data_IF_680487250341
#
_entry.id   IF_680487250341
#
_cell.length_a   1.000
_cell.length_b   1.000
_cell.length_c   1.000
_cell.angle_alpha   90.00
_cell.angle_beta   90.00
_cell.angle_gamma   90.00
#
_symmetry.space_group_name_H-M   'P 1'
#
loop_
_entity.id
_entity.type
_entity.pdbx_description
1 polymer ?
#
# COMPACT_ATOMS: atom_id res chain seq x y z
N UNK A 1 -2.09 26.37 19.06
CA UNK A 1 -1.45 27.14 17.45
C UNK A 1 -2.47 27.35 16.43
N UNK A 2 -3.55 27.88 16.45
CA UNK A 2 -4.13 27.94 15.06
C UNK A 2 -3.87 28.24 14.22
N UNK A 3 -2.87 27.88 12.97
CA UNK A 3 -2.48 28.52 11.81
C UNK A 3 -3.59 29.01 11.33
N UNK A 4 -3.76 30.39 11.02
CA UNK A 4 -4.99 30.62 9.63
C UNK A 4 -4.35 29.53 8.13
N UNK A 5 -5.28 28.96 8.13
CA UNK A 5 -5.79 28.49 6.63
C UNK A 5 -6.81 29.05 6.02
N UNK A 6 -6.71 30.27 5.64
CA UNK A 6 -7.38 30.49 3.94
C UNK A 6 -6.34 29.51 3.51
N UNK A 7 -6.49 28.57 3.10
CA UNK A 7 -6.71 27.46 2.00
C UNK A 7 -7.54 27.03 0.58
N UNK A 8 -7.01 27.92 -0.36
CA UNK A 8 -7.94 28.22 -1.39
C UNK A 8 -8.32 26.56 -1.98
N UNK A 9 -7.43 25.62 -1.59
CA UNK A 9 -7.12 24.37 -2.55
C UNK A 9 -7.64 23.12 -1.28
N UNK A 10 -8.59 22.35 -1.47
CA UNK A 10 -8.97 21.27 -1.39
C UNK A 10 -8.02 20.08 -1.65
N UNK A 11 -8.17 19.18 -0.47
CA UNK A 11 -7.22 17.96 -0.72
C UNK A 11 -7.86 16.25 -0.74
N UNK A 12 -7.84 15.74 -1.78
CA UNK A 12 -8.96 14.36 -1.99
C UNK A 12 -7.54 13.12 -1.94
N UNK A 13 -8.00 12.15 -0.91
CA UNK A 13 -7.49 11.05 -0.94
C UNK A 13 -8.22 9.69 -1.83
N UNK A 14 -7.59 8.98 -2.70
CA UNK A 14 -7.84 7.58 -3.32
C UNK A 14 -8.87 6.72 -2.25
N UNK A 15 -10.00 6.36 -2.31
CA UNK A 15 -10.84 5.45 -2.20
C UNK A 15 -11.02 4.53 -3.12
N UNK A 16 -11.51 3.16 -2.45
CA UNK A 16 -11.53 2.04 -3.45
C UNK A 16 -12.65 0.88 -2.94
N UNK A 17 -13.15 0.40 -3.65
CA UNK A 17 -14.04 -1.06 -3.17
C UNK A 17 -13.28 -2.08 -4.01
N UNK A 18 -12.30 -2.71 -3.09
CA UNK A 18 -11.55 -4.09 -3.88
C UNK A 18 -11.29 -4.87 -2.98
N UNK A 19 -11.43 -6.50 -3.33
CA UNK A 19 -10.51 -7.18 -1.98
C UNK A 19 -9.10 -7.28 -1.79
N UNK A 20 -8.36 -6.28 -2.19
CA UNK A 20 -6.72 -6.07 -2.35
C UNK A 20 -6.54 -4.79 -1.21
N UNK A 21 -5.67 -5.55 -0.64
CA UNK A 21 -5.27 -4.16 0.68
C UNK A 21 -4.01 -3.60 -0.01
N UNK A 22 -3.11 -3.42 -1.18
CA UNK A 22 -2.51 -3.07 -1.84
C UNK A 22 -3.20 -1.44 -2.41
N UNK A 23 -4.73 -1.76 -2.31
CA UNK A 23 -5.05 -0.22 -2.95
C UNK A 23 -4.93 0.51 -1.54
N UNK A 24 -5.15 0.28 -0.57
CA UNK A 24 -5.37 1.38 0.51
C UNK A 24 -3.73 1.59 1.26
N UNK A 25 -2.80 0.62 0.87
CA UNK A 25 -1.49 0.83 1.12
C UNK A 25 -1.20 2.23 0.37
N UNK A 26 -1.33 2.40 -1.45
CA UNK A 26 -1.18 2.81 -2.01
C UNK A 26 -1.75 4.42 -1.21
N UNK A 27 -3.03 4.59 -1.25
CA UNK A 27 -3.83 6.22 -0.21
C UNK A 27 -2.62 5.71 1.07
N UNK A 28 -2.82 5.39 1.89
CA UNK A 28 -1.93 5.53 3.20
C UNK A 28 -0.76 6.15 2.09
N UNK A 29 -0.07 5.91 1.96
CA UNK A 29 1.52 6.21 0.44
C UNK A 29 1.31 7.82 0.49
N UNK A 30 0.48 7.80 0.05
CA UNK A 30 -0.72 9.14 -0.38
C UNK A 30 -0.48 10.13 0.64
N UNK A 31 -0.71 9.72 1.73
CA UNK A 31 -1.30 11.01 2.74
C UNK A 31 0.50 11.39 3.53
N UNK A 32 0.94 10.82 3.32
CA UNK A 32 2.66 11.38 3.89
C UNK A 32 2.55 12.64 2.61
N UNK A 33 2.00 13.48 1.60
CA UNK A 33 2.66 14.04 0.92
C UNK A 33 0.89 15.56 0.63
N UNK A 34 -0.30 14.74 1.73
CA UNK A 34 -1.41 15.80 1.93
C UNK A 34 -1.34 16.10 3.36
N UNK A 35 -1.40 17.65 3.37
CA UNK A 35 -1.78 18.49 4.79
C UNK A 35 -2.83 18.12 5.22
N UNK A 36 -4.29 17.51 4.59
CA UNK A 36 -5.17 17.51 5.39
C UNK A 36 -5.91 16.28 4.59
N UNK A 37 -7.16 15.77 4.45
CA UNK A 37 -7.74 15.08 3.60
C UNK A 37 -9.09 15.85 4.08
N UNK A 38 -9.77 16.66 2.73
CA UNK A 38 -10.75 16.92 2.78
C UNK A 38 -12.09 16.73 1.96
N UNK A 39 -11.82 15.24 1.44
CA UNK A 39 -12.46 14.58 0.89
C UNK A 39 -12.07 13.38 0.35
N UNK A 40 -12.73 12.44 0.33
CA UNK A 40 -12.58 10.77 -0.31
C UNK A 40 -13.10 10.86 -2.19
N UNK A 41 -11.79 10.38 -2.89
CA UNK A 41 -12.40 10.21 -3.88
C UNK A 41 -12.60 9.01 -4.61
N UNK A 42 -13.00 8.24 -5.02
CA UNK A 42 -13.54 6.79 -5.42
C UNK A 42 -12.69 7.04 -7.06
N UNK A 43 -11.55 5.92 -6.96
CA UNK A 43 -11.01 5.68 -7.97
C UNK A 43 -12.10 5.60 -9.48
N UNK A 44 -13.12 4.42 -9.08
CA UNK A 44 -13.69 4.20 -10.36
C UNK A 44 -15.36 5.54 -10.31
N UNK A 45 -14.96 6.50 -9.83
CA UNK A 45 -16.28 7.45 -10.20
C UNK A 45 -15.82 8.95 -10.49
N UNK A 46 -14.28 9.17 -10.50
CA UNK A 46 -13.24 10.64 -10.89
C UNK A 46 -14.23 11.16 -11.68
N UNK A 47 -14.84 10.52 -12.94
CA UNK A 47 -15.72 11.55 -13.91
C UNK A 47 -16.74 11.94 -13.46
N UNK A 48 -17.72 11.88 -12.78
CA UNK A 48 -18.51 12.55 -11.36
C UNK A 48 -18.77 13.13 -10.51
N UNK A 49 -17.18 12.97 -9.56
CA UNK A 49 -16.50 13.87 -8.60
C UNK A 49 -16.99 14.92 -9.02
N UNK A 50 -17.97 15.69 -8.28
CA UNK A 50 -18.27 17.36 -7.73
C UNK A 50 -17.32 18.30 -6.77
N UNK A 51 -16.62 19.02 -6.83
CA UNK A 51 -16.21 19.63 -5.51
C UNK A 51 -16.47 21.17 -5.99
N UNK A 52 -17.03 22.26 -5.08
CA UNK A 52 -17.17 23.54 -5.35
C UNK A 52 -15.58 24.39 -5.60
N UNK A 53 -14.82 23.53 -4.89
CA UNK A 53 -12.87 23.88 -4.84
C UNK A 53 -12.76 22.64 -5.70
N UNK A 54 -11.42 23.05 -6.49
CA UNK A 54 -10.48 22.26 -7.31
C UNK A 54 -9.91 21.16 -6.08
N UNK A 55 -9.87 19.87 -6.41
CA UNK A 55 -9.45 19.36 -5.44
C UNK A 55 -8.50 18.42 -6.05
N UNK A 56 -6.85 19.10 -5.32
CA UNK A 56 -5.50 18.21 -5.86
C UNK A 56 -5.62 16.88 -4.88
N UNK A 57 -5.43 15.60 -6.31
CA UNK A 57 -5.68 14.63 -6.40
C UNK A 57 -4.09 13.33 -6.71
N UNK A 58 -3.70 13.02 -5.90
CA UNK A 58 -2.64 12.26 -6.11
C UNK A 58 -3.13 10.90 -7.18
N UNK A 59 -2.60 10.38 -8.76
CA UNK A 59 -3.57 9.68 -9.11
C UNK A 59 -2.52 8.18 -8.95
N UNK A 60 -2.16 7.72 -7.98
CA UNK A 60 -1.42 6.57 -7.41
C UNK A 60 -2.25 5.61 -7.42
N UNK A 61 -2.70 4.92 -8.77
CA UNK A 61 -3.81 3.71 -8.48
C UNK A 61 -3.50 2.77 -9.85
N UNK A 62 -3.89 1.87 -9.76
CA UNK A 62 -4.30 1.04 -11.48
C UNK A 62 -5.51 1.69 -11.73
N UNK A 63 -5.41 1.75 -12.87
CA UNK A 63 -7.17 2.11 -13.83
C UNK A 63 -7.60 1.48 -14.76
N UNK A 64 -8.62 1.90 -15.46
CA UNK A 64 -9.38 1.20 -16.74
C UNK A 64 -10.53 -0.20 -15.85
N UNK A 65 -10.77 0.21 -14.92
CA UNK A 65 -11.55 -1.51 -14.74
C UNK A 65 -13.26 -0.50 -14.98
N UNK A 66 -13.61 0.75 -14.96
CA UNK A 66 -14.24 1.32 -15.52
C UNK A 66 -14.01 2.47 -16.50
N UNK A 67 -13.54 1.96 -17.54
CA UNK A 67 -13.09 3.32 -18.84
C UNK A 67 -14.11 4.20 -18.84
N UNK A 68 -15.29 3.84 -18.84
CA UNK A 68 -16.53 5.39 -18.57
C UNK A 68 -16.69 6.21 -17.79
N UNK A 69 -15.99 6.06 -16.69
CA UNK A 69 -15.37 6.52 -15.45
C UNK A 69 -14.15 7.23 -15.09
N UNK A 70 -13.30 7.41 -16.56
CA UNK A 70 -12.15 8.45 -16.66
C UNK A 70 -12.67 9.16 -18.22
N UNK A 71 -12.24 10.45 -18.52
CA UNK A 71 -11.01 11.35 -17.47
C UNK A 71 -11.90 11.84 -16.22
N UNK A 72 -10.93 12.02 -15.18
CA UNK A 72 -11.40 12.87 -14.00
C UNK A 72 -12.12 14.18 -14.22
N UNK A 73 -13.51 14.37 -13.57
CA UNK A 73 -13.90 15.97 -13.45
C UNK A 73 -13.19 16.87 -13.64
N UNK A 74 -13.31 18.31 -13.92
CA UNK A 74 -13.13 19.52 -14.16
C UNK A 74 -12.56 20.04 -12.52
N UNK A 75 -13.57 19.54 -11.38
CA UNK A 75 -12.95 19.62 -10.53
C UNK A 75 -11.89 18.61 -9.44
N UNK A 76 -11.16 18.30 -10.07
CA UNK A 76 -10.06 17.20 -9.82
C UNK A 76 -8.92 18.25 -10.62
N UNK A 77 -8.06 18.72 -9.81
CA UNK A 77 -6.71 18.74 -10.13
C UNK A 77 -5.67 17.84 -10.14
N UNK A 78 -5.34 17.32 -10.96
CA UNK A 78 -4.29 15.25 -11.01
C UNK A 78 -3.38 15.70 -11.14
N UNK A 79 -2.15 14.99 -10.25
CA UNK A 79 -1.13 14.69 -10.30
C UNK A 79 -1.11 13.21 -10.84
N UNK A 80 -0.82 13.11 -12.30
CA UNK A 80 -0.52 11.63 -12.84
C UNK A 80 0.70 11.36 -12.34
N UNK A 81 0.73 10.01 -11.22
CA UNK A 81 2.08 9.42 -11.32
C UNK A 81 1.83 8.28 -10.30
N UNK A 82 2.75 7.16 -10.36
CA UNK A 82 2.69 5.94 -10.52
C UNK A 82 1.20 5.11 -10.62
N UNK A 83 0.80 5.79 -12.21
CA UNK A 83 -0.41 4.69 -12.87
C UNK A 83 -0.32 4.04 -13.51
N UNK A 84 -0.69 2.68 -12.98
CA UNK A 84 -0.61 1.47 -14.06
C UNK A 84 -1.95 0.71 -14.56
N UNK A 85 -1.71 0.70 -15.96
CA UNK A 85 -2.80 -0.13 -15.92
C UNK A 85 -2.53 -1.68 -16.74
N UNK A 86 -3.35 -2.56 -16.29
CA UNK A 86 -3.21 -3.87 -16.74
C UNK A 86 -3.22 -4.03 -18.19
N UNK A 87 -2.80 -4.51 -18.85
CA UNK A 87 -2.24 -5.44 -19.71
C UNK A 87 -3.69 -5.81 -20.63
N UNK A 88 -4.76 -6.22 -20.13
CA UNK A 88 -6.18 -6.82 -20.73
C UNK A 88 -7.04 -5.89 -20.07
N UNK A 89 -6.44 -4.69 -20.11
CA UNK A 89 -7.38 -3.44 -20.22
C UNK A 89 -6.88 -2.48 -20.47
N UNK A 90 -5.51 -2.36 -22.00
CA UNK A 90 -5.24 -1.58 -22.48
C UNK A 90 -5.53 -1.20 -23.94
N UNK A 91 -6.75 -1.98 -24.38
CA UNK A 91 -7.22 -1.80 -25.44
C UNK A 91 -8.90 -0.80 -25.11
N UNK A 92 -8.94 -0.95 -23.90
CA UNK A 92 -10.57 -0.40 -23.11
C UNK A 92 -10.58 1.05 -23.25
N UNK A 93 -8.65 2.17 -23.00
CA UNK A 93 -9.48 2.84 -22.99
C UNK A 93 -9.58 4.08 -24.55
N UNK A 94 -10.50 4.50 -24.00
CA UNK A 94 -11.20 5.65 -25.28
C UNK A 94 -10.46 7.02 -25.15
N UNK A 95 -10.76 7.43 -26.91
CA UNK A 95 -10.09 8.51 -27.22
C UNK A 95 -10.28 9.38 -26.32
N UNK A 96 -11.68 10.03 -25.91
CA UNK A 96 -11.28 11.00 -25.02
C UNK A 96 -10.43 11.16 -23.62
N UNK A 97 -10.57 9.70 -23.29
CA UNK A 97 -9.06 10.08 -22.22
C UNK A 97 -7.55 9.83 -22.87
N UNK A 98 -7.62 9.02 -23.59
CA UNK A 98 -6.23 9.69 -24.77
C UNK A 98 -5.82 10.83 -24.32
N UNK A 99 -6.85 11.35 -24.81
CA UNK A 99 -7.15 12.82 -25.14
C UNK A 99 -6.83 14.15 -24.11
N UNK A 100 -7.36 13.55 -23.26
CA UNK A 100 -7.66 14.13 -21.92
C UNK A 100 -5.75 13.73 -20.85
N UNK A 101 -5.06 12.47 -21.51
CA UNK A 101 -3.74 12.26 -20.79
C UNK A 101 -2.97 13.18 -21.47
N UNK A 102 -3.11 12.96 -23.05
CA UNK A 102 -2.37 13.85 -23.89
C UNK A 102 -1.83 15.48 -23.09
N UNK A 103 -3.02 16.07 -22.94
CA UNK A 103 -3.36 17.39 -22.20
C UNK A 103 -2.56 17.30 -21.25
N UNK A 104 -2.40 16.71 -20.19
CA UNK A 104 -2.27 16.54 -18.79
C UNK A 104 -1.20 16.11 -18.62
N UNK A 105 -0.22 15.44 -19.71
CA UNK A 105 1.30 14.93 -19.60
C UNK A 105 2.11 15.80 -18.92
N UNK A 106 3.17 15.23 -18.50
CA UNK A 106 3.93 13.78 -18.10
C UNK A 106 3.13 13.23 -17.94
N UNK A 107 2.68 11.83 -18.01
CA UNK A 107 2.04 10.78 -16.98
C UNK A 107 3.14 9.77 -16.25
N UNK A 108 3.05 10.18 -15.16
CA UNK A 108 4.32 9.22 -14.59
C UNK A 108 3.34 7.34 -14.29
N UNK A 109 3.67 6.75 -14.42
CA UNK A 109 3.72 5.63 -14.27
C UNK A 109 4.40 4.76 -14.01
N UNK A 110 3.54 3.19 -13.29
CA UNK A 110 3.85 2.46 -11.97
C UNK A 110 5.22 1.64 -12.60
N UNK A 111 5.02 1.59 -13.85
CA UNK A 111 5.83 0.22 -14.41
C UNK A 111 6.40 0.68 -15.65
N UNK A 112 7.56 0.28 -16.31
CA UNK A 112 7.67 0.60 -17.99
C UNK A 112 6.84 -0.47 -18.91
N UNK A 113 6.17 -0.71 -18.95
CA UNK A 113 4.96 -1.94 -19.23
C UNK A 113 3.93 -1.16 -19.97
N UNK A 114 3.45 0.01 -18.73
CA UNK A 114 2.52 0.88 -18.57
C UNK A 114 3.26 2.52 -19.65
N UNK A 115 4.16 2.64 -19.24
CA UNK A 115 4.71 3.75 -19.72
C UNK A 115 4.97 3.62 -21.47
N UNK A 116 5.57 2.53 -21.97
CA UNK A 116 5.81 2.14 -23.58
C UNK A 116 4.20 1.56 -23.83
N UNK A 117 2.90 1.41 -23.84
CA UNK A 117 1.58 1.43 -23.64
C UNK A 117 1.14 2.74 -24.06
N UNK A 118 1.60 3.85 -22.80
CA UNK A 118 1.06 5.49 -22.76
C UNK A 118 1.88 5.87 -24.36
N UNK A 119 3.07 5.90 -24.27
CA UNK A 119 3.60 5.93 -25.66
C UNK A 119 3.60 5.92 -26.86
N UNK A 120 3.19 4.27 -27.13
CA UNK A 120 2.86 3.56 -28.12
C UNK A 120 1.18 4.35 -28.13
N UNK A 121 -0.01 5.03 -27.47
CA UNK A 121 -0.72 5.99 -28.06
C UNK A 121 -0.19 7.48 -28.10
N UNK A 122 0.78 7.59 -28.37
CA UNK A 122 1.46 9.24 -28.65
C UNK A 122 1.07 9.92 -27.02
N UNK A 123 0.71 9.40 -25.89
CA UNK A 123 0.99 9.86 -24.93
C UNK A 123 2.09 10.24 -24.27
N UNK A 124 2.69 11.45 -23.80
CA UNK A 124 3.87 11.45 -22.71
C UNK A 124 4.52 11.05 -21.83
N UNK A 125 5.08 9.63 -21.63
CA UNK A 125 5.00 9.50 -20.06
C UNK A 125 6.19 8.99 -19.74
N UNK A 126 6.49 8.34 -18.46
CA UNK A 126 7.61 8.05 -17.86
C UNK A 126 7.65 6.91 -16.62
N UNK A 127 8.84 6.12 -17.23
CA UNK A 127 8.66 5.40 -15.49
C UNK A 127 8.91 6.48 -13.95
N UNK A 128 7.98 6.52 -13.21
CA UNK A 128 7.97 7.40 -11.81
C UNK A 128 8.37 6.16 -10.88
N UNK A 129 7.84 4.72 -10.73
CA UNK A 129 7.59 3.87 -9.88
C UNK A 129 6.38 3.81 -9.05
N UNK A 130 5.99 3.40 -7.77
CA UNK A 130 4.94 3.21 -7.44
C UNK A 130 5.25 3.97 -5.90
N UNK A 131 4.47 5.02 -5.31
CA UNK A 131 4.56 5.51 -4.69
C UNK A 131 4.45 4.98 -3.09
N UNK A 132 4.06 3.57 -2.80
CA UNK A 132 4.38 2.88 -1.92
C UNK A 132 6.28 2.75 -1.42
N UNK A 133 7.35 3.23 -2.41
CA UNK A 133 8.55 3.49 -1.86
C UNK A 133 8.80 4.43 -1.30
N UNK A 134 8.07 5.92 -0.99
CA UNK A 134 7.69 6.61 0.08
C UNK A 134 7.51 6.51 1.41
N UNK A 135 7.07 5.16 1.59
CA UNK A 135 6.47 5.15 3.15
C UNK A 135 7.87 5.34 3.79
N UNK A 136 7.53 5.86 4.92
CA UNK A 136 8.56 6.17 6.55
C UNK A 136 8.48 5.53 7.30
N UNK A 137 9.56 4.43 7.22
CA UNK A 137 10.32 3.93 8.64
C UNK A 137 10.18 4.28 10.18
N UNK A 138 9.18 3.68 11.06
CA UNK A 138 9.17 4.07 12.24
C UNK A 138 10.56 3.52 13.01
N UNK A 139 11.50 4.28 13.26
CA UNK A 139 12.44 4.02 14.25
C UNK A 139 11.92 3.20 15.82
N UNK A 140 10.37 3.51 16.33
CA UNK A 140 10.00 3.19 17.33
C UNK A 140 9.79 1.72 17.41
N UNK A 141 9.61 0.92 15.72
CA UNK A 141 8.90 -0.30 15.82
C UNK A 141 9.95 -1.13 15.29
N UNK A 142 10.45 -1.61 16.60
CA UNK A 142 11.91 -2.68 16.33
C UNK A 142 11.18 -3.56 15.44
N UNK A 143 12.28 -4.45 14.89
CA UNK A 143 12.54 -5.53 14.19
C UNK A 143 11.78 -6.74 15.30
N UNK A 144 11.07 -8.07 14.96
CA UNK A 144 10.42 -9.03 15.58
C UNK A 144 11.59 -10.49 15.24
N UNK A 145 11.08 -11.64 15.59
CA UNK A 145 11.96 -12.40 15.41
C UNK A 145 10.80 -13.65 14.76
N UNK A 146 10.40 -12.72 13.30
CA UNK A 146 9.31 -14.04 12.67
C UNK A 146 9.62 -13.91 10.72
N UNK A 147 9.36 -14.34 10.36
CA UNK A 147 9.16 -14.34 8.58
C UNK A 147 7.51 -14.32 8.43
N UNK A 148 7.25 -13.17 8.01
CA UNK A 148 6.31 -13.13 6.87
C UNK A 148 6.15 -13.51 5.45
N UNK A 149 5.40 -14.56 5.09
CA UNK A 149 5.25 -15.51 4.27
C UNK A 149 3.57 -14.96 3.40
N UNK A 150 4.04 -14.26 2.49
CA UNK A 150 2.54 -12.93 1.51
C UNK A 150 2.21 -13.95 0.11
N UNK A 151 0.92 -14.38 0.46
CA UNK A 151 0.28 -14.87 -0.89
C UNK A 151 1.49 -15.67 -1.84
N UNK A 152 2.31 -16.46 -1.09
CA UNK A 152 2.83 -17.62 -1.52
C UNK A 152 2.53 -18.83 -1.50
N UNK A 153 2.51 -19.81 -2.30
CA UNK A 153 2.12 -21.08 -2.74
C UNK A 153 2.86 -22.45 -1.24
N UNK A 154 1.86 -23.24 -1.08
CA UNK A 154 2.16 -23.84 0.16
C UNK A 154 3.25 -24.59 0.14
N UNK A 155 3.70 -24.98 -1.05
CA UNK A 155 5.18 -25.46 -1.32
C UNK A 155 6.27 -25.27 -0.88
N UNK A 156 5.99 -23.71 -1.30
CA UNK A 156 6.96 -22.37 -0.88
C UNK A 156 7.26 -21.95 0.96
N UNK A 157 6.30 -22.33 0.83
CA UNK A 157 5.78 -21.70 2.44
C UNK A 157 6.88 -22.94 3.73
N UNK A 158 5.98 -24.41 3.33
CA UNK A 158 6.65 -25.47 3.50
C UNK A 158 8.03 -25.28 3.55
N UNK A 159 8.99 -24.85 2.19
CA UNK A 159 10.14 -24.39 2.15
C UNK A 159 10.70 -23.86 3.49
N UNK A 160 10.33 -22.54 3.38
CA UNK A 160 10.43 -21.48 4.71
C UNK A 160 10.48 -22.33 5.70
N UNK A 161 9.39 -23.69 6.53
CA UNK A 161 9.53 -23.61 7.65
C UNK A 161 10.36 -24.65 7.94
N UNK A 162 11.08 -25.16 6.75
CA UNK A 162 12.27 -26.25 6.56
C UNK A 162 13.20 -25.37 6.57
N UNK A 163 13.79 -24.32 6.36
CA UNK A 163 14.89 -23.65 6.05
C UNK A 163 15.39 -23.17 7.10
N UNK A 164 14.15 -22.28 8.15
CA UNK A 164 14.49 -21.59 9.50
C UNK A 164 14.12 -21.97 10.41
N UNK A 165 14.21 -21.74 11.89
CA UNK A 165 13.82 -22.09 12.87
C UNK A 165 12.82 -20.71 13.08
N UNK A 166 12.91 -19.73 12.59
CA UNK A 166 11.58 -18.68 13.19
C UNK A 166 10.62 -18.99 13.14
N UNK A 167 9.64 -18.31 13.88
CA UNK A 167 8.46 -18.31 13.89
C UNK A 167 8.19 -17.91 12.09
N UNK A 168 7.06 -18.76 11.11
CA UNK A 168 6.39 -18.21 10.07
C UNK A 168 4.79 -18.26 10.01
N UNK A 169 4.69 -16.98 10.01
CA UNK A 169 3.00 -16.68 9.43
C UNK A 169 3.16 -16.36 7.91
N UNK A 170 1.75 -16.91 7.81
CA UNK A 170 0.99 -16.40 6.44
C UNK A 170 -0.10 -14.97 6.52
N UNK A 171 0.16 -14.52 5.52
CA UNK A 171 -1.04 -13.15 5.34
C UNK A 171 -1.16 -13.16 3.80
N UNK A 172 -2.55 -13.34 3.67
CA UNK A 172 -2.99 -12.65 2.23
C UNK A 172 -3.31 -11.10 2.17
N UNK A 173 -3.02 -11.03 0.81
CA UNK A 173 -3.43 -9.49 0.73
C UNK A 173 -5.09 -9.55 -0.17
N UNK A 174 -4.93 -10.61 -0.01
CA UNK A 174 -7.10 -10.84 -0.49
C UNK A 174 -7.72 -10.61 1.37
N UNK A 175 -8.67 -10.07 0.64
CA UNK A 175 -9.30 -9.75 1.91
C UNK A 175 -10.94 -9.44 1.65
N UNK A 176 -11.88 -10.05 2.71
CA UNK A 176 -13.29 -9.42 2.29
C UNK A 176 -13.69 -8.28 1.77
N UNK A 177 -14.82 -8.19 1.00
CA UNK A 177 -15.19 -7.26 0.54
C UNK A 177 -16.15 -5.93 1.44
N UNK A 178 -16.91 -6.97 2.45
CA UNK A 178 -17.68 -6.65 3.89
C UNK A 178 -17.27 -5.48 4.23
N UNK A 179 -15.99 -5.31 4.28
CA UNK A 179 -15.23 -4.19 5.40
C UNK A 179 -15.58 -2.72 4.82
N UNK A 180 -15.92 -2.39 5.53
CA UNK A 180 -15.97 -0.35 5.44
C UNK A 180 -14.66 0.22 5.16
N UNK A 181 -14.41 1.39 4.56
CA UNK A 181 -13.23 2.27 3.92
C UNK A 181 -12.46 2.50 5.32
N UNK A 182 -13.10 2.60 6.40
CA UNK A 182 -12.40 3.05 7.87
C UNK A 182 -11.79 1.69 8.40
N UNK A 183 -12.12 0.68 8.39
CA UNK A 183 -12.01 -1.07 8.41
C UNK A 183 -10.75 -1.12 7.79
N UNK A 184 -10.63 -0.80 6.67
CA UNK A 184 -9.66 -1.45 5.25
C UNK A 184 -8.28 -0.87 5.59
N UNK A 185 -8.55 0.91 5.89
CA UNK A 185 -7.45 1.39 6.10
C UNK A 185 -6.63 1.15 7.47
N UNK A 186 -7.68 0.81 8.71
CA UNK A 186 -6.90 0.12 10.15
C UNK A 186 -6.21 -1.20 9.16
N UNK A 187 -6.95 -2.07 8.87
CA UNK A 187 -5.98 -3.30 8.52
C UNK A 187 -4.81 -3.14 7.49
N UNK A 188 -4.93 -1.74 6.72
CA UNK A 188 -3.53 -1.40 5.62
C UNK A 188 -2.55 -1.28 6.23
N UNK A 189 -3.40 -0.52 7.54
CA UNK A 189 -1.90 0.13 8.96
C UNK A 189 -1.55 -1.00 9.52
N UNK A 190 -2.36 -2.27 9.67
CA UNK A 190 -2.06 -3.63 10.44
C UNK A 190 -0.83 -4.01 9.56
N UNK A 191 -1.47 -4.13 8.26
CA UNK A 191 -0.30 -5.13 7.53
C UNK A 191 0.89 -4.49 7.29
N UNK A 192 0.77 -2.85 7.37
CA UNK A 192 2.09 -2.30 7.20
C UNK A 192 3.20 -2.38 8.78
N UNK A 193 2.03 -2.23 9.56
CA UNK A 193 2.97 -2.94 10.58
C UNK A 193 3.70 -3.93 10.75
N UNK A 194 3.08 -5.00 10.39
CA UNK A 194 3.43 -6.25 10.59
C UNK A 194 4.80 -6.49 9.22
N UNK A 195 4.43 -5.79 8.57
CA UNK A 195 5.80 -5.64 7.27
C UNK A 195 7.06 -4.85 8.12
N UNK A 196 6.94 -4.02 8.69
CA UNK A 196 7.72 -3.07 9.24
C UNK A 196 8.01 -3.96 10.46
N UNK A 197 7.51 -4.65 10.93
CA UNK A 197 7.92 -5.89 12.52
C UNK A 197 8.64 -6.77 12.32
N UNK A 198 8.60 -7.52 11.24
CA UNK A 198 9.02 -8.80 10.23
C UNK A 198 10.78 -8.58 10.30
N UNK A 199 10.92 -9.70 10.40
CA UNK A 199 12.63 -9.96 10.27
C UNK A 199 12.76 -10.21 8.78
N UNK A 200 11.98 -10.79 8.41
CA UNK A 200 11.91 -11.09 7.22
C UNK A 200 10.51 -11.15 6.35
N UNK A 201 10.40 -10.63 5.00
CA UNK A 201 9.25 -10.65 4.13
C UNK A 201 9.68 -11.58 2.99
N UNK A 202 8.65 -12.35 2.62
CA UNK A 202 8.96 -13.44 1.18
C UNK A 202 7.47 -13.33 0.39
N UNK A 203 7.48 -12.90 -0.62
CA UNK A 203 6.31 -12.35 -1.19
C UNK A 203 6.60 -12.69 -3.15
N UNK A 204 5.15 -13.12 -3.01
CA UNK A 204 4.84 -12.68 -5.07
C UNK A 204 4.47 -11.20 -4.73
N UNK A 205 3.66 -10.61 -4.69
CA UNK A 205 3.27 -9.25 -3.98
C UNK A 205 4.17 -8.10 -4.30
N UNK A 206 4.06 -6.89 -5.35
CA UNK A 206 4.44 -5.76 -5.34
C UNK A 206 4.04 -4.82 -4.10
N UNK A 207 2.78 -4.97 -3.83
CA UNK A 207 1.94 -4.19 -2.50
C UNK A 207 2.97 -4.89 -1.45
N UNK A 208 3.57 -5.64 -1.24
CA UNK A 208 3.89 -6.21 0.35
C UNK A 208 5.93 -6.29 0.24
N UNK A 209 5.95 -6.24 -1.49
CA UNK A 209 7.53 -6.29 -1.52
C UNK A 209 8.35 -4.52 -1.88
N UNK A 210 7.37 -3.99 -2.24
CA UNK A 210 7.66 -2.30 -2.67
C UNK A 210 7.51 -1.77 -1.23
N UNK A 211 6.65 -1.68 -0.04
CA UNK A 211 6.34 -1.07 0.76
C UNK A 211 7.82 -1.51 2.11
N UNK A 212 7.72 -3.08 2.12
CA UNK A 212 9.45 -3.76 2.79
C UNK A 212 10.82 -2.94 2.03
N UNK A 213 10.78 -2.61 0.81
CA UNK A 213 12.33 -1.70 -0.04
C UNK A 213 12.24 -0.36 1.24
N UNK A 214 11.05 0.70 1.22
CA UNK A 214 10.69 1.43 1.54
C UNK A 214 11.23 1.72 3.75
N UNK A 215 10.45 1.06 4.17
CA UNK A 215 10.91 0.24 5.84
C UNK A 215 11.81 -0.31 5.43
N UNK A 216 12.34 -0.44 4.79
CA UNK A 216 14.12 -1.12 5.33
C UNK A 216 13.65 -2.68 5.96
N UNK A 217 13.06 -3.58 5.52
CA UNK A 217 12.49 -4.82 6.24
C UNK A 217 13.04 -5.40 5.25
N UNK A 218 14.16 -6.33 5.14
CA UNK A 218 14.65 -7.05 4.25
C UNK A 218 13.55 -8.35 3.47
N UNK A 219 13.53 -8.02 2.35
CA UNK A 219 12.54 -8.87 1.13
C UNK A 219 12.85 -9.97 0.22
N UNK A 220 12.37 -11.34 0.05
CA UNK A 220 12.53 -11.36 -1.02
C UNK A 220 11.81 -12.04 -1.94
N UNK A 221 11.30 -11.71 -3.27
CA UNK A 221 10.34 -11.69 -3.80
C UNK A 221 10.61 -13.32 -4.68
N UNK A 222 9.32 -13.61 -4.41
CA UNK A 222 9.04 -14.89 -4.83
C UNK A 222 8.66 -15.10 -6.65
N UNK A 223 9.05 -15.70 -7.63
CA UNK A 223 8.79 -15.48 -9.31
C UNK A 223 8.37 -16.73 -9.38
N UNK A 224 6.92 -16.62 -9.53
CA UNK A 224 6.33 -18.05 -9.72
C UNK A 224 6.37 -18.59 -11.18
N UNK A 225 6.03 -19.83 -11.58
CA UNK A 225 6.33 -20.27 -13.08
C UNK A 225 4.89 -19.52 -13.85
N UNK A 226 3.99 -19.46 -13.41
CA UNK A 226 2.85 -18.95 -14.39
C UNK A 226 2.89 -17.22 -14.45
N UNK A 227 3.41 -16.55 -13.98
CA UNK A 227 4.23 -15.27 -14.15
C UNK A 227 5.01 -15.51 -15.02
N UNK A 228 5.85 -16.31 -15.63
CA UNK A 228 6.57 -15.78 -17.00
C UNK A 228 5.95 -15.74 -17.60
N UNK A 229 4.49 -15.82 -18.46
CA UNK A 229 4.20 -15.09 -19.45
C UNK A 229 3.57 -13.71 -19.64
N UNK A 230 3.76 -13.41 -18.15
CA UNK A 230 2.92 -11.95 -17.54
C UNK A 230 4.36 -11.07 -16.54
N UNK A 231 4.99 -11.84 -17.04
CA UNK A 231 6.23 -11.11 -16.21
C UNK A 231 6.95 -9.86 -16.62
N UNK A 232 6.74 -9.29 -18.19
CA UNK A 232 6.82 -8.19 -18.49
C UNK A 232 6.27 -7.03 -17.80
N UNK A 233 4.81 -7.10 -17.33
CA UNK A 233 3.73 -5.89 -16.47
C UNK A 233 3.88 -5.51 -15.54
N UNK A 234 3.96 -5.94 -14.31
CA UNK A 234 4.22 -4.69 -13.34
C UNK A 234 5.40 -4.61 -12.44
N UNK A 235 6.20 -5.40 -12.23
CA UNK A 235 7.66 -5.12 -11.78
C UNK A 235 8.60 -5.03 -12.66
N UNK A 236 8.28 -4.28 -14.36
CA UNK A 236 9.33 -3.84 -15.28
C UNK A 236 9.44 -2.61 -14.55
N UNK A 237 10.90 -2.09 -15.06
CA UNK A 237 11.54 -1.14 -14.13
C UNK A 237 12.09 -1.18 -12.85
N UNK A 238 12.19 -2.34 -12.18
CA UNK A 238 12.24 -2.10 -10.81
C UNK A 238 13.40 -3.18 -10.82
N UNK A 239 14.39 -2.98 -11.84
CA UNK A 239 15.62 -4.33 -12.04
C UNK A 239 16.78 -3.91 -11.21
N UNK A 240 17.11 -4.86 -10.50
CA UNK A 240 17.49 -4.63 -9.11
C UNK A 240 17.47 -3.63 -8.12
N UNK A 241 16.37 -3.46 -7.80
CA UNK A 241 15.83 -3.22 -6.39
C UNK A 241 15.61 -4.24 -5.51
N UNK A 242 15.09 -5.02 -6.01
CA UNK A 242 14.90 -6.19 -5.33
C UNK A 242 15.52 -7.46 -5.41
N UNK A 243 15.61 -8.42 -4.44
CA UNK A 243 16.13 -9.95 -4.24
C UNK A 243 15.20 -10.76 -4.79
N UNK A 244 15.31 -11.98 -5.80
CA UNK A 244 14.31 -12.42 -6.62
C UNK A 244 14.38 -13.65 -6.57
N UNK A 245 13.76 -14.40 -6.23
CA UNK A 245 13.76 -15.87 -6.17
C UNK A 245 13.07 -16.61 -7.33
N UNK A 246 13.01 -17.60 -8.00
CA UNK A 246 12.38 -18.48 -9.26
C UNK A 246 11.79 -19.66 -8.24
N UNK A 247 10.54 -19.81 -7.84
CA UNK A 247 9.82 -20.61 -7.62
C UNK A 247 10.08 -22.60 -8.61
N UNK A 248 10.17 -21.95 -9.74
CA UNK A 248 10.94 -22.95 -10.54
C UNK A 248 12.60 -23.79 -9.86
N UNK A 249 13.34 -23.06 -8.63
CA UNK A 249 14.65 -23.79 -8.25
C UNK A 249 13.78 -24.69 -7.31
N UNK A 250 12.51 -25.03 -7.09
CA UNK A 250 12.33 -26.24 -6.04
C UNK A 250 12.83 -25.76 -5.09
N UNK A 251 13.75 -27.21 -4.76
CA UNK A 251 14.65 -27.29 -2.99
C UNK A 251 15.68 -26.28 -2.92
N UNK A 252 16.02 -25.69 -4.25
CA UNK A 252 17.43 -24.61 -4.09
C UNK A 252 16.34 -23.29 -4.05
N UNK A 253 15.34 -22.91 -3.72
CA UNK A 253 14.60 -21.84 -4.11
C UNK A 253 15.41 -20.93 -3.18
N UNK A 254 15.59 -20.86 -1.86
CA UNK A 254 16.63 -20.52 -0.85
C UNK A 254 18.03 -20.59 -0.76
N UNK A 255 18.69 -21.08 -2.02
CA UNK A 255 20.44 -21.23 -1.64
C UNK A 255 21.54 -19.86 -1.91
N UNK A 256 19.95 -18.81 -2.78
CA UNK A 256 21.10 -17.68 -2.69
C UNK A 256 20.23 -16.53 -1.65
N UNK A 257 20.12 -16.81 -0.75
CA UNK A 257 19.12 -15.64 -0.18
C UNK A 257 19.08 -16.51 1.24
N UNK A 258 19.64 -15.96 2.43
CA UNK A 258 19.84 -16.64 4.02
C UNK A 258 18.55 -16.37 4.68
N UNK A 259 17.30 -16.66 5.02
CA UNK A 259 16.36 -16.79 5.47
C UNK A 259 16.39 -16.06 6.68
N UNK A 260 17.72 -16.36 7.56
CA UNK A 260 17.90 -16.46 9.11
C UNK A 260 18.99 -15.40 9.35
N UNK A 261 19.79 -14.73 8.30
CA UNK A 261 20.47 -13.34 8.71
C UNK A 261 20.27 -13.23 6.65
N UNK A 262 19.45 -12.74 6.47
CA UNK A 262 18.78 -12.13 5.01
C UNK A 262 19.81 -11.11 5.06
N UNK A 263 20.50 -10.69 3.59
CA UNK A 263 20.79 -9.87 2.66
C UNK A 263 20.30 -8.41 3.27
N UNK A 264 21.24 -7.21 3.05
CA UNK A 264 20.39 -6.28 3.06
C UNK A 264 19.45 -5.71 1.35
N UNK A 265 18.38 -5.17 1.82
CA UNK A 265 17.75 -4.94 0.52
C UNK A 265 18.49 -4.09 -0.53
N UNK A 266 18.91 -3.82 -1.49
CA UNK A 266 19.42 -2.84 -2.93
C UNK A 266 18.86 -1.92 -2.65
N UNK A 267 19.31 -0.77 -3.12
CA UNK A 267 19.18 0.62 -2.73
C UNK A 267 19.30 1.67 -3.83
N UNK A 268 19.65 0.60 -5.14
CA UNK A 268 18.75 1.27 -6.51
C UNK A 268 17.27 1.85 -6.28
N UNK A 269 16.10 1.57 -5.43
CA UNK A 269 15.11 2.02 -5.12
C UNK A 269 15.25 3.29 -4.49
N UNK A 270 16.02 3.74 -3.95
CA UNK A 270 16.00 5.32 -3.56
C UNK A 270 16.19 6.20 -4.36
N UNK A 271 16.56 6.52 -5.51
CA UNK A 271 16.67 7.32 -6.92
C UNK A 271 15.27 7.49 -7.27
N UNK A 272 14.27 6.35 -7.09
CA UNK A 272 12.97 6.19 -7.55
C UNK A 272 12.12 6.83 -6.63
N UNK A 273 12.49 6.72 -5.36
CA UNK A 273 12.03 7.36 -3.83
C UNK A 273 12.00 8.77 -4.18
N UNK A 274 13.31 9.25 -3.96
CA UNK A 274 13.93 10.30 -4.42
C UNK A 274 12.98 11.27 -5.37
N UNK A 275 12.65 10.99 -6.42
CA UNK A 275 11.82 11.42 -7.50
C UNK A 275 10.29 11.76 -7.25
N UNK A 276 10.03 10.16 -7.07
CA UNK A 276 8.90 10.42 -6.30
C UNK A 276 8.25 11.52 -5.23
N UNK A 277 8.99 11.59 -4.05
CA UNK A 277 9.46 12.33 -3.06
C UNK A 277 8.86 13.82 -3.91
N UNK A 278 9.91 14.12 -4.71
CA UNK A 278 10.33 15.51 -4.94
C UNK A 278 9.26 15.77 -5.86
N UNK A 279 8.58 15.07 -6.88
CA UNK A 279 7.25 15.45 -7.41
C UNK A 279 6.13 15.71 -6.60
N UNK A 280 5.70 14.70 -5.88
CA UNK A 280 4.61 14.50 -4.95
C UNK A 280 4.93 16.10 -4.01
N UNK A 281 5.84 15.93 -3.26
CA UNK A 281 6.09 17.14 -2.87
C UNK A 281 5.90 18.91 -3.72
N UNK A 282 6.13 18.80 -4.61
CA UNK A 282 6.21 19.96 -5.64
C UNK A 282 4.48 19.75 -5.90
N UNK A 283 3.83 19.07 -6.23
CA UNK A 283 2.35 19.41 -6.00
C UNK A 283 1.62 20.07 -5.31
N UNK A 284 1.74 19.54 -4.21
CA UNK A 284 1.00 19.53 -2.83
C UNK A 284 1.81 20.53 -1.99
N UNK A 285 2.64 20.72 -1.74
CA UNK A 285 3.52 21.68 -1.22
C UNK A 285 4.18 21.58 0.11
N UNK A 286 3.88 19.97 0.64
CA UNK A 286 3.55 19.33 2.13
C UNK A 286 4.93 17.91 1.65
N UNK A 287 5.36 17.96 2.34
CA UNK A 287 5.38 16.11 2.73
C UNK A 287 6.27 16.27 4.17
N UNK A 288 5.04 15.25 5.20
CA UNK A 288 4.99 14.75 6.33
C UNK A 288 6.28 14.09 6.31
N UNK A 289 6.84 14.02 7.49
CA UNK A 289 8.41 12.97 7.60
C UNK A 289 7.70 11.84 8.92
N UNK A 290 6.36 11.97 9.31
CA UNK A 290 5.96 11.14 10.41
C UNK A 290 6.01 9.71 9.45
N UNK A 291 6.09 8.75 9.94
CA UNK A 291 5.45 7.46 9.51
C UNK A 291 3.77 7.15 9.74
N UNK A 292 3.10 7.55 8.33
CA UNK A 292 1.62 7.41 7.99
C UNK A 292 0.71 5.91 8.87
N UNK A 293 1.70 5.31 9.17
CA UNK A 293 1.27 3.49 9.87
C UNK A 293 1.78 3.37 10.94
N UNK A 294 1.06 2.85 12.09
CA UNK A 294 1.77 3.23 13.21
C UNK A 294 0.64 2.73 14.49
N UNK A 295 0.48 1.32 15.31
CA UNK A 295 -0.01 1.50 16.31
C UNK A 295 1.08 1.52 17.79
N UNK A 296 1.19 2.46 18.51
CA UNK A 296 1.88 2.59 19.49
C UNK A 296 2.41 1.00 20.13
N UNK A 297 1.71 -0.30 19.95
CA UNK A 297 2.71 -1.46 19.75
C UNK A 297 1.65 -2.32 19.77
N UNK A 298 2.27 -3.62 19.50
CA UNK A 298 1.75 -4.72 18.89
C UNK A 298 0.20 -4.98 19.67
N UNK A 299 -0.32 -4.71 20.82
CA UNK A 299 -1.88 -4.85 21.41
C UNK A 299 -2.53 -3.67 20.70
N UNK A 300 -2.51 -2.34 20.39
CA UNK A 300 -3.11 -1.77 19.57
C UNK A 300 -3.71 -2.02 17.93
N UNK A 301 -2.46 -2.74 17.78
CA UNK A 301 -2.77 -3.31 16.37
C UNK A 301 -3.90 -5.15 16.53
N UNK A 302 -3.60 -5.81 17.80
CA UNK A 302 -4.17 -6.82 17.46
C UNK A 302 -5.75 -6.09 18.55
N UNK A 303 -6.14 -5.49 18.83
CA UNK A 303 -7.26 -4.83 19.08
C UNK A 303 -8.48 -3.94 18.25
N UNK A 304 -7.60 -3.63 16.87
CA UNK A 304 -8.18 -3.27 16.24
C UNK A 304 -8.79 -4.17 15.09
N UNK A 305 -7.74 -4.93 15.09
CA UNK A 305 -7.97 -6.43 14.22
C UNK A 305 -8.95 -6.82 14.48
N UNK A 306 -9.24 -7.24 16.16
CA UNK A 306 -10.30 -8.07 16.46
C UNK A 306 -11.80 -7.11 16.53
N UNK A 307 -11.48 -5.85 16.74
CA UNK A 307 -12.74 -5.25 16.53
C UNK A 307 -13.26 -5.04 15.28
N UNK A 308 -12.43 -5.03 13.97
CA UNK A 308 -12.83 -4.90 12.51
C UNK A 308 -13.21 -6.16 12.42
N UNK A 309 -12.74 -7.10 12.97
CA UNK A 309 -13.29 -8.04 12.42
C UNK A 309 -14.53 -9.41 13.11
N UNK A 310 -15.51 -8.42 13.85
CA UNK A 310 -16.31 -8.25 14.83
C UNK A 310 -16.48 -9.64 15.69
N UNK A 311 -15.14 -10.37 16.33
CA UNK A 311 -15.18 -11.42 17.13
C UNK A 311 -15.89 -11.49 18.36
N UNK A 312 -16.29 -12.19 19.36
CA UNK A 312 -17.06 -12.51 20.03
C UNK A 312 -16.38 -11.25 21.54
N UNK A 313 -16.57 -10.87 22.38
CA UNK A 313 -16.33 -10.51 23.53
C UNK A 313 -15.28 -11.60 24.40
N UNK A 314 -15.50 -12.82 24.59
CA UNK A 314 -14.37 -14.02 24.41
C UNK A 314 -13.00 -13.40 24.39
N UNK A 315 -13.25 -13.43 22.43
CA UNK A 315 -11.87 -13.58 22.36
C UNK A 315 -11.22 -12.12 22.60
N UNK A 316 -11.57 -11.05 22.79
CA UNK A 316 -11.52 -9.80 22.82
C UNK A 316 -10.45 -9.90 24.44
N UNK A 317 -11.38 -10.24 25.42
CA UNK A 317 -10.62 -10.69 26.19
C UNK A 317 -9.41 -11.51 26.48
N UNK A 318 -9.59 -12.79 25.90
CA UNK A 318 -8.06 -13.17 25.55
C UNK A 318 -7.43 -12.52 24.94
N UNK A 319 -7.49 -11.83 24.00
CA UNK A 319 -6.37 -11.06 23.28
C UNK A 319 -5.76 -9.85 24.46
N UNK A 320 -6.84 -9.23 24.94
CA UNK A 320 -6.27 -8.39 26.07
C UNK A 320 -5.73 -8.93 27.42
N UNK A 321 -5.86 -9.81 27.78
CA UNK A 321 -5.27 -10.70 28.71
C UNK A 321 -3.84 -11.37 28.57
N UNK A 322 -3.49 -11.23 27.22
CA UNK A 322 -1.96 -11.91 27.02
C UNK A 322 -1.39 -10.17 26.86
N UNK A 323 -2.07 -8.95 26.47
CA UNK A 323 -1.07 -7.59 26.82
C UNK A 323 -0.81 -6.93 27.79
N UNK A 324 0.44 -6.24 27.91
CA UNK A 324 1.18 -5.64 28.85
C UNK A 324 0.15 -4.84 29.75
N UNK A 325 0.61 -4.58 31.32
CA UNK A 325 0.08 -4.27 31.99
C UNK A 325 -0.42 -2.98 31.86
N UNK A 326 -0.14 -2.46 31.29
CA UNK A 326 -0.52 -0.59 30.63
C UNK A 326 -1.38 -0.83 29.77
N UNK A 327 -1.83 -1.60 29.21
CA UNK A 327 -2.47 -1.87 28.16
C UNK A 327 -4.08 -2.44 28.12
N UNK A 328 -3.80 -3.21 29.68
CA UNK A 328 -4.75 -3.55 30.00
C UNK A 328 -5.90 -2.71 31.46
N UNK A 329 -4.62 -1.55 31.67
CA UNK A 329 -5.68 -0.17 32.30
C UNK A 329 -5.88 0.63 31.33
N UNK A 330 -5.78 0.84 30.13
CA UNK A 330 -6.40 1.68 29.05
C UNK A 330 -7.45 1.16 28.58
N UNK A 331 -7.72 -0.14 28.39
CA UNK A 331 -9.02 -0.96 28.25
C UNK A 331 -9.94 -0.67 29.31
N UNK A 332 -9.16 -1.29 30.66
CA UNK A 332 -10.28 -1.10 31.90
C UNK A 332 -10.51 0.18 31.71
N UNK A 333 -9.83 1.29 31.43
CA UNK A 333 -9.97 2.67 31.73
C UNK A 333 -11.50 3.26 30.66
N UNK A 334 -11.11 3.04 29.21
CA UNK A 334 -12.16 2.69 27.98
C UNK A 334 -13.52 2.47 28.96
N UNK A 335 -13.42 0.86 29.11
CA UNK A 335 -14.52 0.53 30.04
C UNK A 335 -15.50 0.83 31.09
N UNK A 336 -14.56 1.53 31.87
CA UNK A 336 -15.09 1.90 33.30
C UNK A 336 -15.66 3.53 33.04
N UNK A 337 -14.96 4.07 32.37
CA UNK A 337 -15.01 5.76 32.48
C UNK A 337 -16.00 6.16 31.17
N UNK A 338 -15.53 5.41 30.19
CA UNK A 338 -16.40 5.42 28.69
C UNK A 338 -17.67 4.64 28.62
N UNK A 339 -18.85 4.97 29.07
CA UNK A 339 -20.22 4.50 29.21
C UNK A 339 -21.10 4.88 28.14
N UNK A 340 -21.33 4.20 27.30
CA UNK A 340 -22.66 4.45 26.10
C UNK A 340 -24.00 5.05 27.45
N UNK A 341 -24.34 5.77 26.85
CA UNK A 341 -25.44 6.47 27.70
C UNK A 341 -26.80 5.75 27.07
N UNK A 342 -27.81 5.91 27.79
CA UNK A 342 -29.11 5.45 27.12
C UNK A 342 -29.46 5.96 25.72
N UNK A 343 -29.06 6.69 24.96
CA UNK A 343 -29.58 6.70 23.83
C UNK A 343 -29.36 6.09 22.69
N UNK A 344 -28.01 5.32 22.67
CA UNK A 344 -27.14 4.68 22.07
C UNK A 344 -28.07 3.13 21.59
N UNK A 345 -29.28 2.90 21.10
CA UNK A 345 -29.87 1.67 20.60
C UNK A 345 -29.50 1.87 18.87
#
# INVERSE_FOLDING_TARGET
MKTNKDTTQNFGLLSYSSMNIGDEIQSIAALRFLPQIDTLVHREQTASFKSKKATKLIMNAWWMWKPESFPPSKSIAPLPISMYIRDELRDTLNEKSIDYLKEIGPIGCRDVSTQNYMESKGINAYFSGCLTLTLNRNPDIPRGDFILAIDLPDAVVKKIRQTTKRRVFRLSAIMTPSFTQNQRFDLARTVLYLLSRAHCVVTTRLHAALPCLALETPVLRVDLAKDNNNIQSRFSGYEGCLHVTHESKKDKIFSDYDLDNPPANPDKYKVIREDLVKRTKAFTGYDGKKPCYGYMDDIEALVRLTQNLKYDRRVMKKTLWWGRSNDLLQVWFQKTFLKKTKNDR
#
